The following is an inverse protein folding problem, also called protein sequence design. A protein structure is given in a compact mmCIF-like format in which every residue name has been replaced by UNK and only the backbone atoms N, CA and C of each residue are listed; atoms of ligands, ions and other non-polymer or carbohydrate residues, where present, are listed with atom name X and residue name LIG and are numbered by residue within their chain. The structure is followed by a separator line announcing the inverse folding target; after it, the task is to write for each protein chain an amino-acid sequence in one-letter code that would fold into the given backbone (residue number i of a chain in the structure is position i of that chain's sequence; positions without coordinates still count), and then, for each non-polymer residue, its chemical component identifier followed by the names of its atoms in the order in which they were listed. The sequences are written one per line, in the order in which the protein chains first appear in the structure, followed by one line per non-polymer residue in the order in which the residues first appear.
data_IF_865479614835
#
_entry.id   IF_865479614835
#
_cell.length_a   1.000
_cell.length_b   1.000
_cell.length_c   1.000
_cell.angle_alpha   90.00
_cell.angle_beta   90.00
_cell.angle_gamma   90.00
#
_symmetry.space_group_name_H-M   'P 1'
#
loop_
_entity.id
_entity.type
_entity.pdbx_description
1 polymer ?
#
# COMPACT_ATOMS: atom_id res chain seq x y z
N UNK A 1 19.40 23.80 -54.03
CA UNK A 1 19.59 22.44 -53.57
C UNK A 1 19.58 22.79 -52.05
N UNK A 2 18.67 23.05 -51.57
CA UNK A 2 18.53 22.92 -49.52
C UNK A 2 17.90 21.81 -49.77
N UNK A 3 17.34 20.40 -50.28
CA UNK A 3 16.64 19.26 -50.33
C UNK A 3 17.92 18.12 -50.44
N UNK A 4 19.24 18.47 -50.90
CA UNK A 4 19.81 17.39 -50.86
C UNK A 4 20.78 17.44 -49.73
N UNK A 5 20.56 18.55 -48.82
CA UNK A 5 21.12 18.26 -47.56
C UNK A 5 20.41 17.24 -46.61
N UNK A 6 19.23 16.65 -46.91
CA UNK A 6 18.42 15.73 -45.92
C UNK A 6 18.47 14.76 -46.34
N UNK A 7 18.69 14.69 -47.55
CA UNK A 7 18.32 13.10 -48.53
C UNK A 7 19.73 12.21 -48.25
N UNK A 8 20.76 12.50 -48.44
CA UNK A 8 22.12 12.00 -47.53
C UNK A 8 22.34 11.46 -46.44
N UNK A 9 22.10 12.42 -45.61
CA UNK A 9 21.94 11.79 -44.06
C UNK A 9 20.96 10.53 -44.00
N UNK A 10 20.20 10.54 -44.64
CA UNK A 10 18.60 9.84 -44.83
C UNK A 10 19.34 7.87 -45.40
N UNK A 11 19.31 8.24 -46.41
CA UNK A 11 20.40 7.04 -46.99
C UNK A 11 21.77 6.98 -46.56
N UNK A 12 22.35 7.19 -45.75
CA UNK A 12 23.16 6.75 -44.92
C UNK A 12 22.86 6.08 -43.94
N UNK A 13 21.74 6.62 -43.07
CA UNK A 13 21.04 6.04 -42.27
C UNK A 13 20.20 4.48 -42.59
N UNK A 14 19.91 4.35 -43.65
CA UNK A 14 19.07 3.36 -44.84
C UNK A 14 20.30 2.47 -44.74
N UNK A 15 21.64 2.78 -45.10
CA UNK A 15 22.38 1.60 -45.44
C UNK A 15 23.09 1.16 -44.06
N UNK A 16 22.99 2.23 -43.10
CA UNK A 16 23.31 1.26 -41.73
C UNK A 16 22.82 0.40 -41.23
N UNK A 17 21.63 0.37 -41.55
CA UNK A 17 20.46 -0.39 -41.04
C UNK A 17 20.59 -1.75 -42.11
N UNK A 18 20.65 -1.59 -43.30
CA UNK A 18 20.67 -3.09 -44.21
C UNK A 18 22.21 -3.44 -44.27
N UNK A 19 23.11 -2.83 -43.54
CA UNK A 19 24.53 -3.81 -43.31
C UNK A 19 24.32 -4.51 -41.97
N UNK A 20 22.91 -4.34 -40.89
CA UNK A 20 22.96 -5.27 -40.08
C UNK A 20 22.92 -7.09 -40.50
N UNK A 21 23.85 -7.93 -39.92
CA UNK A 21 24.29 -9.56 -40.31
C UNK A 21 23.09 -9.92 -39.40
N UNK A 22 22.08 -10.67 -40.49
CA UNK A 22 21.02 -11.78 -39.63
C UNK A 22 21.56 -12.20 -38.37
N UNK A 23 23.05 -12.37 -38.13
CA UNK A 23 23.60 -12.77 -37.01
C UNK A 23 23.32 -11.98 -35.68
N UNK A 24 23.79 -10.86 -36.17
CA UNK A 24 23.35 -9.70 -35.18
C UNK A 24 21.88 -9.72 -34.82
N UNK A 25 21.00 -9.62 -35.96
CA UNK A 25 19.53 -9.45 -35.71
C UNK A 25 19.12 -10.84 -34.24
N UNK A 26 20.16 -12.03 -34.57
CA UNK A 26 19.40 -13.03 -33.95
C UNK A 26 20.37 -12.72 -32.64
N UNK A 27 21.37 -12.44 -32.57
CA UNK A 27 21.59 -11.73 -30.78
C UNK A 27 21.07 -11.42 -30.32
N UNK A 28 20.40 -9.55 -30.71
CA UNK A 28 19.56 -8.65 -30.33
C UNK A 28 18.34 -9.54 -29.81
N UNK A 29 18.22 -10.00 -30.37
CA UNK A 29 16.77 -11.54 -30.21
C UNK A 29 16.79 -12.21 -29.06
N UNK A 30 17.61 -12.95 -28.81
CA UNK A 30 18.27 -13.88 -28.00
C UNK A 30 18.98 -13.04 -26.67
N UNK A 31 19.21 -11.78 -26.67
CA UNK A 31 19.72 -11.14 -25.63
C UNK A 31 18.57 -10.54 -24.70
N UNK A 32 17.52 -10.05 -25.49
CA UNK A 32 16.32 -9.60 -25.23
C UNK A 32 15.13 -10.38 -24.81
N UNK A 33 15.11 -11.85 -25.13
CA UNK A 33 14.10 -12.77 -24.58
C UNK A 33 15.53 -13.53 -23.57
N UNK A 34 16.30 -13.19 -23.28
CA UNK A 34 17.03 -13.60 -21.91
C UNK A 34 16.63 -12.58 -20.51
N UNK A 35 16.85 -11.33 -21.11
CA UNK A 35 16.40 -10.23 -20.46
C UNK A 35 14.73 -10.31 -20.14
N UNK A 36 14.14 -10.50 -20.99
CA UNK A 36 12.40 -10.84 -20.48
C UNK A 36 12.36 -11.84 -19.69
N UNK A 37 13.41 -12.96 -19.69
CA UNK A 37 12.62 -14.06 -18.97
C UNK A 37 13.79 -13.64 -17.50
N UNK A 38 14.72 -13.31 -17.79
CA UNK A 38 15.43 -12.81 -16.46
C UNK A 38 14.27 -11.87 -15.54
N UNK A 39 13.58 -10.78 -15.79
CA UNK A 39 12.58 -10.25 -15.50
C UNK A 39 11.40 -11.31 -14.92
N UNK A 40 11.05 -11.79 -15.99
CA UNK A 40 10.05 -13.06 -15.24
C UNK A 40 10.24 -14.13 -14.10
N UNK A 41 11.80 -13.85 -14.10
CA UNK A 41 11.68 -15.02 -12.97
C UNK A 41 11.71 -14.08 -11.47
N UNK A 42 12.75 -13.10 -11.72
CA UNK A 42 12.82 -12.15 -10.86
C UNK A 42 11.65 -11.50 -9.98
N UNK A 43 10.38 -11.19 -11.25
CA UNK A 43 8.97 -10.60 -10.65
C UNK A 43 8.69 -12.05 -9.86
N UNK A 44 8.19 -13.41 -10.39
CA UNK A 44 8.04 -14.13 -10.05
C UNK A 44 8.34 -14.76 -8.34
N UNK A 45 10.18 -14.86 -8.03
CA UNK A 45 10.69 -14.53 -6.40
C UNK A 45 9.81 -14.21 -6.16
N UNK A 46 9.94 -12.39 -6.15
CA UNK A 46 9.12 -11.63 -5.43
C UNK A 46 7.97 -11.65 -5.50
N UNK A 47 7.20 -12.51 -6.20
CA UNK A 47 5.34 -13.16 -6.05
C UNK A 47 5.38 -13.60 -4.97
N UNK A 48 6.18 -14.49 -4.97
CA UNK A 48 6.35 -15.80 -4.19
C UNK A 48 6.64 -15.84 -2.61
N UNK A 49 7.75 -14.42 -2.54
CA UNK A 49 7.85 -14.15 -1.40
C UNK A 49 7.08 -13.47 -0.44
N UNK A 50 5.99 -12.56 -1.26
CA UNK A 50 5.30 -11.73 -0.86
C UNK A 50 4.02 -12.92 -0.53
N UNK A 51 4.03 -13.75 -1.25
CA UNK A 51 2.69 -14.84 -1.11
C UNK A 51 3.29 -15.45 0.54
N UNK A 52 4.24 -16.28 0.21
CA UNK A 52 4.56 -16.45 1.83
C UNK A 52 4.39 -15.76 2.94
N UNK A 53 5.13 -14.52 2.70
CA UNK A 53 4.56 -13.66 3.71
C UNK A 53 3.49 -13.05 4.58
N UNK A 54 2.58 -13.03 3.32
CA UNK A 54 1.43 -13.12 3.67
C UNK A 54 0.37 -14.35 4.36
N UNK A 55 0.67 -15.59 3.67
CA UNK A 55 0.44 -16.76 4.29
C UNK A 55 0.77 -16.72 6.25
N UNK A 56 1.67 -16.18 6.54
CA UNK A 56 2.51 -16.25 7.90
C UNK A 56 1.82 -15.24 8.85
N UNK A 57 1.00 -14.32 7.74
CA UNK A 57 -0.30 -13.61 8.63
C UNK A 57 -1.37 -14.18 9.50
N UNK A 58 -1.16 -14.29 10.99
CA UNK A 58 -2.51 -14.88 11.89
C UNK A 58 -3.20 -13.86 12.07
N UNK A 59 -4.69 -13.66 11.72
CA UNK A 59 -5.29 -13.12 11.94
C UNK A 59 -6.52 -13.69 13.20
N UNK A 60 -6.58 -13.18 14.32
CA UNK A 60 -6.96 -13.63 15.55
C UNK A 60 -7.96 -12.49 15.35
N UNK A 61 -9.34 -13.06 15.46
CA UNK A 61 -10.75 -12.16 16.02
C UNK A 61 -10.62 -11.87 17.37
N UNK A 62 -10.70 -10.59 17.38
CA UNK A 62 -10.55 -9.87 18.93
C UNK A 62 -11.87 -9.51 19.23
N UNK A 63 -12.88 -8.51 18.19
CA UNK A 63 -13.79 -7.94 18.67
C UNK A 63 -15.07 -7.64 17.18
N UNK A 64 -16.42 -7.80 17.50
CA UNK A 64 -16.81 -7.90 15.85
C UNK A 64 -18.78 -6.90 16.24
N UNK A 65 -18.63 -5.60 15.52
CA UNK A 65 -19.68 -4.88 15.53
C UNK A 65 -19.71 -3.59 16.70
N UNK A 66 -18.40 -3.67 16.75
CA UNK A 66 -18.10 -2.02 17.90
C UNK A 66 -17.81 -0.82 16.90
N UNK A 67 -17.93 0.01 17.91
CA UNK A 67 -17.86 1.75 17.11
C UNK A 67 -16.42 2.09 16.66
N UNK A 68 -16.17 2.77 15.75
CA UNK A 68 -14.97 3.43 15.60
C UNK A 68 -15.66 4.72 15.28
N UNK A 69 -14.48 5.61 15.92
CA UNK A 69 -14.59 6.64 15.53
C UNK A 69 -13.19 7.66 14.74
N UNK A 70 -12.57 9.09 14.66
CA UNK A 70 -11.24 9.29 14.27
C UNK A 70 -11.17 10.54 15.24
N UNK A 71 -9.54 10.49 15.10
CA UNK A 71 -9.41 11.99 15.84
C UNK A 71 -9.87 13.36 15.25
N UNK A 72 -10.16 13.95 16.38
CA UNK A 72 -10.16 15.65 15.44
C UNK A 72 -8.77 16.40 15.11
N UNK A 73 -9.12 16.72 13.88
CA UNK A 73 -7.69 17.93 13.56
C UNK A 73 -6.94 18.52 14.79
N UNK A 74 -7.26 18.94 15.55
CA UNK A 74 -6.64 19.45 17.11
C UNK A 74 -5.68 18.53 17.62
N UNK A 75 -5.51 17.47 17.33
CA UNK A 75 -4.57 16.69 17.97
C UNK A 75 -3.25 16.26 17.41
N UNK A 76 -3.36 16.99 15.94
CA UNK A 76 -2.25 16.89 15.17
C UNK A 76 -1.07 17.37 16.20
N UNK A 77 0.53 16.76 15.95
CA UNK A 77 1.28 17.33 16.27
C UNK A 77 1.35 16.69 17.88
N UNK A 78 0.35 16.78 18.69
CA UNK A 78 0.34 16.12 20.06
C UNK A 78 0.99 15.08 20.20
N UNK A 79 1.66 14.47 21.89
CA UNK A 79 1.83 13.21 21.94
C UNK A 79 0.78 12.33 22.43
N UNK A 80 1.05 11.11 21.69
CA UNK A 80 0.31 10.50 22.21
C UNK A 80 0.61 9.41 23.68
N UNK A 81 -0.01 8.78 24.12
CA UNK A 81 0.27 7.62 25.76
C UNK A 81 1.35 7.10 25.12
N UNK A 82 1.83 6.55 24.63
CA UNK A 82 3.07 5.52 23.76
C UNK A 82 4.19 6.52 23.43
N UNK A 83 3.85 8.15 23.66
CA UNK A 83 5.07 9.11 23.51
C UNK A 83 5.13 9.25 22.40
N UNK A 84 5.16 8.30 21.36
CA UNK A 84 4.85 8.90 19.33
C UNK A 84 4.12 10.13 18.99
N UNK A 85 4.15 11.06 18.14
CA UNK A 85 3.50 11.82 17.77
C UNK A 85 2.67 11.58 16.76
N UNK A 86 1.29 12.34 17.44
CA UNK A 86 -0.04 11.61 16.75
C UNK A 86 -0.11 12.45 15.38
N UNK A 87 -0.12 12.10 14.25
CA UNK A 87 -0.57 12.52 12.82
C UNK A 87 -1.73 11.80 11.99
N UNK A 88 -2.55 12.84 11.66
CA UNK A 88 -4.06 12.40 11.21
C UNK A 88 -3.53 11.72 9.57
N UNK A 89 -2.31 11.37 8.94
CA UNK A 89 -2.15 10.88 7.63
C UNK A 89 -1.93 9.79 8.06
N UNK A 90 -0.96 9.13 9.55
CA UNK A 90 -0.79 7.73 10.27
C UNK A 90 -1.84 6.56 10.24
N UNK A 91 -1.04 5.73 9.78
CA UNK A 91 -1.81 4.63 10.33
C UNK A 91 -2.28 3.81 11.32
N UNK A 92 -2.21 5.06 12.30
CA UNK A 92 -2.38 4.75 14.06
C UNK A 92 -3.86 5.12 14.78
N UNK A 93 -4.11 3.74 15.53
CA UNK A 93 -5.31 4.28 16.60
C UNK A 93 -4.97 4.44 18.04
N UNK A 94 -6.08 4.58 18.77
CA UNK A 94 -6.43 4.56 20.35
C UNK A 94 -7.12 3.46 20.49
N UNK A 95 -6.15 2.41 21.44
CA UNK A 95 -7.74 1.39 22.08
C UNK A 95 -7.17 1.39 23.66
N UNK A 96 -8.38 0.94 24.24
CA UNK A 96 -8.61 1.28 25.92
C UNK A 96 -7.36 -0.18 26.61
N UNK A 97 -7.35 -1.01 25.81
CA UNK A 97 -6.59 -2.26 26.52
C UNK A 97 -5.53 -3.00 25.56
N UNK A 98 -5.54 -2.83 24.01
CA UNK A 98 -4.44 -3.56 23.37
C UNK A 98 -2.68 -3.19 23.80
N UNK A 99 -1.93 -3.55 23.57
CA UNK A 99 -0.74 -3.07 23.82
C UNK A 99 -0.44 -2.05 22.72
N UNK A 100 1.14 -1.16 22.88
CA UNK A 100 1.13 -0.31 22.25
C UNK A 100 2.02 -1.42 21.23
N UNK A 101 1.97 -1.06 19.63
CA UNK A 101 2.62 -1.17 19.06
C UNK A 101 1.99 -2.96 17.83
N UNK A 102 0.60 -2.87 18.73
CA UNK A 102 -0.14 -4.22 18.25
C UNK A 102 -0.93 -3.46 17.17
N UNK A 103 -0.43 -4.66 15.70
CA UNK A 103 -1.45 -4.07 14.76
C UNK A 103 -2.69 -4.57 14.67
N UNK A 104 -3.55 -4.36 14.10
CA UNK A 104 -5.27 -4.34 14.58
C UNK A 104 -5.85 -4.15 12.96
N UNK A 105 -6.44 -4.95 12.24
CA UNK A 105 -6.77 -4.65 10.88
C UNK A 105 -8.47 -4.48 11.46
N UNK A 106 -8.46 -3.72 10.90
CA UNK A 106 -9.97 -2.53 10.98
C UNK A 106 -10.81 -3.00 9.79
N UNK A 107 -12.12 -3.78 9.86
CA UNK A 107 -13.18 -3.86 8.64
C UNK A 107 -14.42 -3.46 8.81
N UNK A 108 -14.44 -2.26 8.15
CA UNK A 108 -16.19 -1.62 8.30
C UNK A 108 -16.65 -2.17 7.63
N UNK A 109 -17.89 -3.05 8.57
CA UNK A 109 -19.05 -4.16 8.41
C UNK A 109 -20.53 -3.63 7.09
N UNK A 110 -20.66 -2.29 6.80
CA UNK A 110 -21.19 -1.85 5.84
C UNK A 110 -20.76 -2.08 4.53
N UNK A 111 -19.60 -1.88 4.09
CA UNK A 111 -18.63 -2.13 2.92
C UNK A 111 -17.76 -3.20 2.55
N UNK A 112 -17.15 -3.57 3.60
CA UNK A 112 -16.31 -4.58 3.44
C UNK A 112 -14.55 -4.39 3.69
N UNK A 113 -14.66 -2.92 3.54
CA UNK A 113 -13.49 -2.04 3.62
C UNK A 113 -12.05 -2.15 4.47
N UNK A 114 -11.05 -2.73 4.63
CA UNK A 114 -10.48 -2.89 5.56
C UNK A 114 -9.16 -2.10 5.57
N UNK A 115 -8.41 -1.93 6.89
CA UNK A 115 -7.62 -1.35 6.89
C UNK A 115 -6.82 -1.90 8.15
N UNK A 116 -5.21 -1.68 8.18
CA UNK A 116 -4.10 -2.12 9.10
C UNK A 116 -3.74 -0.81 9.94
N UNK A 117 -4.11 -0.48 11.43
CA UNK A 117 -3.94 0.60 12.09
C UNK A 117 -2.58 0.18 13.08
N UNK A 118 -1.79 0.51 13.59
CA UNK A 118 -1.14 0.62 14.85
C UNK A 118 -1.30 1.20 16.03
N UNK A 119 -1.77 0.74 17.20
CA UNK A 119 -2.02 0.81 18.49
C UNK A 119 -0.77 1.73 18.89
N UNK A 120 -1.37 3.14 19.08
CA UNK A 120 -0.12 4.15 19.57
C UNK A 120 -0.20 4.67 20.88
N UNK A 121 -1.77 4.69 21.24
CA UNK A 121 -2.32 5.52 21.98
C UNK A 121 -3.71 4.80 22.64
N UNK A 122 -4.30 5.62 23.97
CA UNK A 122 -5.26 5.13 25.07
C UNK A 122 -6.25 5.78 24.24
N UNK A 123 -7.34 5.04 24.96
CA UNK A 123 -8.87 5.82 24.37
C UNK A 123 -9.49 4.77 22.91
N UNK A 124 -10.52 4.85 23.27
CA UNK A 124 -11.81 6.26 23.65
C UNK A 124 -12.27 5.86 25.00
N UNK A 125 -12.36 6.60 25.59
CA UNK A 125 -12.70 7.33 27.29
C UNK A 125 -14.58 6.48 27.09
N UNK A 126 -15.19 7.16 26.20
CA UNK A 126 -16.64 6.71 26.04
C UNK A 126 -16.86 5.46 25.76
N UNK A 127 -18.14 4.90 26.55
CA UNK A 127 -18.16 3.32 26.53
C UNK A 127 -18.62 3.09 25.37
N UNK A 128 -19.36 3.63 24.65
CA UNK A 128 -19.53 3.07 23.40
C UNK A 128 -18.77 2.45 22.11
N UNK A 129 -18.08 3.90 22.09
CA UNK A 129 -16.51 3.25 20.86
C UNK A 129 -15.42 2.79 21.72
N UNK A 130 -15.02 1.67 20.58
CA UNK A 130 -14.09 0.61 21.22
C UNK A 130 -12.60 1.28 20.21
N UNK A 131 -12.39 2.07 19.61
CA UNK A 131 -11.46 2.38 19.07
C UNK A 131 -11.20 3.55 18.10
N UNK A 132 -10.56 4.81 18.30
CA UNK A 132 -10.59 5.73 17.48
C UNK A 132 -8.95 5.87 16.69
N UNK A 133 -8.98 6.06 15.65
CA UNK A 133 -8.40 5.79 14.08
C UNK A 133 -7.65 7.48 14.01
N UNK A 134 -6.28 7.42 13.41
CA UNK A 134 -5.98 8.95 12.76
C UNK A 134 -7.38 8.93 11.57
N UNK A 135 -7.22 10.42 11.05
CA UNK A 135 -8.31 10.95 10.15
C UNK A 135 -8.25 9.73 9.16
N UNK A 136 -6.72 9.88 8.34
CA UNK A 136 -6.82 9.04 6.96
C UNK A 136 -7.31 7.79 7.28
N UNK A 137 -7.01 6.63 7.78
CA UNK A 137 -7.41 5.30 7.62
C UNK A 137 -8.67 5.17 7.90
N UNK A 138 -9.38 6.14 9.06
CA UNK A 138 -10.59 6.13 8.63
C UNK A 138 -11.54 6.28 7.81
N UNK A 139 -10.73 7.34 6.82
CA UNK A 139 -11.54 7.53 5.43
C UNK A 139 -11.42 6.88 4.28
N UNK A 140 -10.22 5.87 4.81
CA UNK A 140 -10.03 5.01 3.76
C UNK A 140 -11.15 3.86 3.65
N UNK A 141 -11.71 3.53 4.79
CA UNK A 141 -12.74 2.81 5.13
C UNK A 141 -13.75 3.33 5.31
N UNK A 142 -14.00 4.44 5.11
CA UNK A 142 -15.54 5.20 5.66
C UNK A 142 -16.11 4.91 3.60
N UNK A 143 -17.52 5.00 4.17
CA UNK A 143 -18.67 4.73 2.62
C UNK A 143 -18.92 5.91 2.66
N UNK A 144 -19.85 7.29 3.61
CA UNK A 144 -20.37 8.16 3.71
C UNK A 144 -19.19 9.38 4.36
N UNK A 145 -18.23 9.52 2.92
CA UNK A 145 -17.22 11.51 3.72
C UNK A 145 -16.63 11.08 5.01
N UNK A 146 -16.67 10.14 5.89
CA UNK A 146 -16.62 10.17 7.03
C UNK A 146 -16.99 10.45 8.09
N UNK A 147 -18.56 10.27 8.21
CA UNK A 147 -19.61 10.35 9.27
C UNK A 147 -19.18 8.85 10.13
N UNK A 148 -18.39 9.62 11.38
CA UNK A 148 -18.56 8.65 12.20
C UNK A 148 -19.86 8.33 13.50
N UNK A 149 -19.89 7.26 14.19
CA UNK A 149 -19.11 6.45 14.33
C UNK A 149 -19.67 5.16 13.04
N UNK A 150 -18.44 4.59 12.50
CA UNK A 150 -18.92 3.35 11.58
C UNK A 150 -18.91 1.83 12.68
N UNK A 151 -19.06 0.95 12.44
CA UNK A 151 -18.99 -0.54 12.75
C UNK A 151 -18.62 -1.01 12.03
N UNK A 152 -17.30 -1.56 12.93
CA UNK A 152 -16.21 -2.62 12.69
C UNK A 152 -15.99 -3.30 13.12
N UNK A 153 -15.45 -4.75 12.65
CA UNK A 153 -14.72 -5.41 12.98
C UNK A 153 -13.31 -5.59 13.10
N UNK A 154 -12.56 -5.70 14.70
CA UNK A 154 -11.49 -5.83 14.80
C UNK A 154 -10.68 -7.32 15.00
N UNK A 155 -9.74 -7.49 13.94
CA UNK A 155 -8.62 -8.32 14.48
C UNK A 155 -7.31 -8.19 14.39
N UNK A 156 -6.56 -9.16 15.26
CA UNK A 156 -5.40 -8.77 15.90
C UNK A 156 -4.51 -9.47 14.67
N UNK A 157 -3.43 -8.80 14.46
CA UNK A 157 -2.17 -9.22 13.03
C UNK A 157 -1.32 -9.95 14.35
N UNK A 158 -1.05 -10.96 14.12
CA UNK A 158 0.50 -11.99 15.10
C UNK A 158 1.22 -12.18 13.75
#
# INVERSE_FOLDING_TARGET
MKQLRYIVPLLILIIAISSFSDSDKNLIRETAKRDSIKKQDSLAIVLAKKQDSLARIKLTPYKKNVEASHYADKFNGRRTASGARFHNNNYTAAHKKLKFGTKVKVTNTANGKSVVVTITDRGPFTKQREIDMAKRPFLDISHNRGRAPLRVNLEIIE
#
